data_IF_035913101713
#
_entry.id   IF_035913101713
#
_cell.length_a   1.000
_cell.length_b   1.000
_cell.length_c   1.000
_cell.angle_alpha   90.00
_cell.angle_beta   90.00
_cell.angle_gamma   90.00
#
_symmetry.space_group_name_H-M   'P 1'
#
loop_
_entity.id
_entity.type
_entity.pdbx_description
1 polymer ?
#
# COMPACT_ATOMS: atom_id res chain seq x y z
N UNK A 1 -36.63 -11.07 52.10
CA UNK A 1 -35.04 -11.76 52.74
C UNK A 1 -34.28 -10.38 52.20
N UNK A 2 -33.94 -10.01 53.34
CA UNK A 2 -33.52 -8.78 53.52
C UNK A 2 -31.81 -8.89 52.72
N UNK A 3 -31.75 -8.36 51.76
CA UNK A 3 -30.05 -8.56 51.52
C UNK A 3 -29.27 -7.60 52.16
N UNK A 4 -28.40 -8.30 52.85
CA UNK A 4 -26.98 -7.78 53.51
C UNK A 4 -26.90 -6.77 52.81
N UNK A 5 -26.25 -5.13 53.34
CA UNK A 5 -25.59 -4.41 52.33
C UNK A 5 -24.00 -4.62 52.21
N UNK A 6 -23.53 -5.37 52.71
CA UNK A 6 -22.21 -5.91 52.38
C UNK A 6 -22.23 -6.95 51.58
N UNK A 7 -23.58 -7.74 51.10
CA UNK A 7 -23.67 -8.78 49.81
C UNK A 7 -23.90 -7.95 48.69
N UNK A 8 -24.60 -7.05 48.33
CA UNK A 8 -25.26 -6.13 47.72
C UNK A 8 -23.38 -5.34 46.86
N UNK A 9 -23.08 -4.92 48.38
CA UNK A 9 -21.08 -4.23 47.76
C UNK A 9 -20.72 -5.21 46.96
N UNK A 10 -20.64 -6.29 47.82
CA UNK A 10 -19.76 -7.66 47.00
C UNK A 10 -19.81 -7.71 45.46
N UNK A 11 -21.30 -7.71 45.37
CA UNK A 11 -22.04 -8.13 43.98
C UNK A 11 -21.82 -7.26 43.17
N UNK A 12 -21.96 -6.04 43.59
CA UNK A 12 -21.23 -4.43 42.71
C UNK A 12 -20.07 -4.88 42.13
N UNK A 13 -18.81 -4.62 43.35
CA UNK A 13 -17.68 -4.92 42.77
C UNK A 13 -17.27 -5.84 41.75
N UNK A 14 -17.77 -6.89 42.05
CA UNK A 14 -17.39 -8.38 41.24
C UNK A 14 -18.22 -8.07 39.85
N UNK A 15 -19.47 -7.45 39.79
CA UNK A 15 -19.74 -7.01 38.49
C UNK A 15 -19.18 -5.76 38.23
N UNK A 16 -18.32 -4.48 38.66
CA UNK A 16 -17.61 -3.66 38.38
C UNK A 16 -16.72 -4.14 37.46
N UNK A 17 -16.12 -5.36 38.27
CA UNK A 17 -14.39 -5.56 37.59
C UNK A 17 -14.90 -6.41 36.62
N UNK A 18 -15.30 -7.74 36.56
CA UNK A 18 -15.93 -8.02 34.99
C UNK A 18 -16.36 -7.08 34.09
N UNK A 19 -17.04 -6.14 34.08
CA UNK A 19 -17.24 -5.29 33.14
C UNK A 19 -16.08 -4.38 32.76
N UNK A 20 -14.96 -4.18 33.81
CA UNK A 20 -13.79 -3.94 33.16
C UNK A 20 -12.92 -4.63 32.77
N UNK A 21 -12.43 -5.77 32.75
CA UNK A 21 -12.02 -7.09 32.38
C UNK A 21 -12.35 -7.12 31.05
N UNK A 22 -13.66 -7.33 31.06
CA UNK A 22 -14.63 -7.31 29.52
C UNK A 22 -13.98 -6.16 28.56
N UNK A 23 -14.34 -4.94 28.46
CA UNK A 23 -13.95 -3.69 27.94
C UNK A 23 -12.47 -3.44 27.70
N UNK A 24 -11.29 -3.88 28.93
CA UNK A 24 -9.91 -3.69 28.98
C UNK A 24 -9.48 -4.34 28.03
N UNK A 25 -9.62 -5.85 28.59
CA UNK A 25 -9.08 -7.33 27.80
C UNK A 25 -9.28 -7.18 26.52
N UNK A 26 -9.95 -6.54 25.80
CA UNK A 26 -10.35 -6.56 24.13
C UNK A 26 -9.31 -5.76 23.52
N UNK A 27 -7.94 -5.39 24.14
CA UNK A 27 -7.17 -5.11 23.15
C UNK A 27 -6.49 -5.98 22.72
N UNK A 28 -6.99 -6.39 22.09
CA UNK A 28 -6.18 -7.48 20.87
C UNK A 28 -6.68 -7.36 19.39
N UNK A 29 -7.69 -6.15 19.21
CA UNK A 29 -7.87 -6.24 17.86
C UNK A 29 -8.26 -5.17 17.05
N UNK A 30 -7.29 -3.70 17.73
CA UNK A 30 -7.71 -2.02 16.98
C UNK A 30 -7.06 -2.16 15.78
N UNK A 31 -7.81 -1.82 15.06
CA UNK A 31 -8.00 -1.59 13.76
C UNK A 31 -6.42 -0.01 14.12
N UNK A 32 -5.09 0.02 12.74
CA UNK A 32 -4.82 1.23 13.75
C UNK A 32 -5.52 2.28 12.75
N UNK A 33 -5.32 3.31 13.61
CA UNK A 33 -5.76 4.86 13.21
C UNK A 33 -7.41 4.75 13.76
N UNK A 34 -7.79 4.68 15.03
CA UNK A 34 -9.12 5.67 14.85
C UNK A 34 -8.51 7.54 14.88
N UNK A 35 -8.37 7.63 13.81
CA UNK A 35 -8.48 9.18 13.67
C UNK A 35 -9.46 9.92 14.46
N UNK A 36 -8.94 10.66 15.55
CA UNK A 36 -9.49 11.67 16.21
C UNK A 36 -9.59 13.08 15.35
N UNK A 37 -11.13 13.10 14.73
CA UNK A 37 -11.40 14.22 14.32
C UNK A 37 -13.25 14.22 13.86
N UNK A 38 -13.87 14.86 14.30
CA UNK A 38 -15.24 15.44 13.83
C UNK A 38 -15.15 15.93 13.20
N UNK A 39 -14.96 15.81 11.99
CA UNK A 39 -15.17 15.81 10.26
C UNK A 39 -16.22 15.24 9.51
N UNK A 40 -17.00 16.36 8.65
CA UNK A 40 -18.02 15.92 8.01
C UNK A 40 -17.49 14.74 7.02
N UNK A 41 -18.34 13.13 7.38
CA UNK A 41 -18.23 12.16 6.62
C UNK A 41 -17.92 12.72 5.23
N UNK A 42 -15.99 12.60 4.73
CA UNK A 42 -15.95 13.16 3.21
C UNK A 42 -16.41 11.89 2.25
N UNK A 43 -17.00 12.74 1.16
CA UNK A 43 -17.73 11.28 0.48
C UNK A 43 -16.83 10.58 -0.84
N UNK A 44 -15.45 11.44 -0.69
CA UNK A 44 -14.59 10.95 -1.51
C UNK A 44 -13.65 10.13 -0.62
N UNK A 45 -13.75 10.39 0.63
CA UNK A 45 -13.05 8.81 1.48
C UNK A 45 -14.10 7.80 1.55
N UNK A 46 -15.28 7.72 1.50
CA UNK A 46 -16.19 6.61 1.37
C UNK A 46 -15.77 5.70 -0.08
N UNK A 47 -16.17 6.95 -0.72
CA UNK A 47 -16.21 6.36 -2.09
C UNK A 47 -14.37 5.58 -2.20
N UNK A 48 -13.19 6.11 -1.81
CA UNK A 48 -12.41 5.76 -2.10
C UNK A 48 -12.06 4.35 -1.16
N UNK A 49 -12.68 3.97 0.18
CA UNK A 49 -12.57 2.85 1.08
C UNK A 49 -13.28 1.69 0.73
N UNK A 50 -14.57 2.18 -0.27
CA UNK A 50 -15.57 0.95 -0.92
C UNK A 50 -14.70 0.89 -2.22
N UNK A 51 -14.29 1.88 -3.13
CA UNK A 51 -13.36 0.85 -4.01
C UNK A 51 -12.25 -0.07 -3.95
N UNK A 52 -11.34 0.46 -2.72
CA UNK A 52 -10.35 -0.62 -2.53
C UNK A 52 -10.85 -1.76 -1.87
N UNK A 53 -12.25 -1.66 -1.05
CA UNK A 53 -12.15 -2.95 -0.57
C UNK A 53 -13.13 -3.70 -2.09
N UNK A 54 -13.30 -3.21 -2.62
CA UNK A 54 -14.08 -3.77 -4.65
C UNK A 54 -12.70 -4.07 -4.82
N UNK A 55 -11.09 -3.96 -5.00
CA UNK A 55 -10.42 -4.78 -5.52
C UNK A 55 -10.03 -5.63 -4.46
N UNK A 56 -10.26 -6.68 -5.68
CA UNK A 56 -9.79 -8.24 -5.19
C UNK A 56 -8.34 -7.79 -5.18
N UNK A 57 -7.79 -8.56 -4.38
CA UNK A 57 -6.69 -8.87 -4.17
C UNK A 57 -5.94 -9.13 -5.28
N UNK A 58 -5.45 -8.71 -6.22
CA UNK A 58 -4.80 -8.49 -7.05
C UNK A 58 -3.14 -9.91 -6.86
N UNK A 59 -3.77 -10.96 -7.87
CA UNK A 59 -2.47 -11.80 -7.47
C UNK A 59 -1.69 -11.63 -8.47
N UNK A 60 -0.70 -11.40 -8.61
CA UNK A 60 0.55 -11.64 -9.73
C UNK A 60 0.79 -13.12 -10.16
N UNK A 61 0.24 -14.04 -11.33
CA UNK A 61 1.23 -15.16 -11.47
C UNK A 61 2.41 -14.79 -11.90
N UNK A 62 3.11 -15.65 -11.25
CA UNK A 62 4.88 -15.61 -11.38
C UNK A 62 5.28 -16.67 -11.96
N UNK A 63 4.47 -18.05 -12.11
CA UNK A 63 4.77 -19.14 -12.49
C UNK A 63 5.66 -19.38 -14.41
N UNK A 64 5.28 -17.84 -14.63
CA UNK A 64 6.13 -17.99 -15.63
C UNK A 64 7.02 -17.59 -15.40
N UNK A 65 8.04 -17.10 -14.60
CA UNK A 65 9.26 -17.02 -14.85
C UNK A 65 10.37 -17.89 -13.87
N UNK A 66 9.53 -18.87 -13.75
CA UNK A 66 10.12 -20.23 -13.07
C UNK A 66 9.75 -21.55 -14.21
N UNK A 67 9.47 -20.96 -15.60
CA UNK A 67 9.73 -21.61 -16.80
C UNK A 67 10.97 -21.54 -17.47
N UNK A 68 11.58 -23.32 -17.83
CA UNK A 68 12.81 -23.37 -18.21
C UNK A 68 12.87 -22.68 -20.23
N UNK A 69 11.35 -22.64 -20.36
CA UNK A 69 11.23 -21.50 -21.66
C UNK A 69 11.87 -19.99 -21.43
N UNK A 70 11.57 -19.45 -20.62
CA UNK A 70 10.89 -18.21 -19.74
C UNK A 70 12.36 -18.10 -20.12
N UNK A 71 13.26 -18.60 -19.03
CA UNK A 71 14.58 -18.53 -18.94
C UNK A 71 15.42 -18.86 -20.14
N UNK A 72 14.94 -19.70 -20.98
CA UNK A 72 15.92 -19.45 -22.28
C UNK A 72 15.69 -18.55 -23.24
N UNK A 73 14.91 -17.58 -23.12
CA UNK A 73 14.47 -16.36 -23.93
C UNK A 73 16.41 -15.56 -24.01
N UNK A 74 16.37 -15.97 -25.47
CA UNK A 74 17.92 -15.00 -25.78
C UNK A 74 17.74 -13.23 -26.17
N UNK A 75 18.01 -12.74 -25.62
CA UNK A 75 17.85 -11.50 -26.21
C UNK A 75 18.12 -11.21 -27.51
N UNK A 76 17.30 -11.11 -28.71
CA UNK A 76 16.69 -10.44 -29.54
C UNK A 76 17.53 -9.20 -29.90
N UNK A 77 17.98 -8.02 -29.13
CA UNK A 77 18.03 -6.52 -29.55
C UNK A 77 19.52 -6.56 -29.98
N UNK A 78 19.23 -5.51 -31.01
CA UNK A 78 21.06 -5.50 -31.42
C UNK A 78 21.49 -4.33 -30.16
N UNK A 79 22.45 -4.56 -30.21
CA UNK A 79 23.49 -3.50 -29.23
C UNK A 79 23.86 -1.97 -30.23
N UNK A 80 22.61 -1.34 -29.42
CA UNK A 80 23.09 0.20 -30.11
C UNK A 80 24.63 0.82 -29.59
N UNK A 81 25.31 0.96 -30.81
CA UNK A 81 26.59 1.67 -30.57
C UNK A 81 26.22 2.70 -30.15
N UNK A 82 26.97 3.36 -28.91
CA UNK A 82 26.76 5.26 -29.22
C UNK A 82 27.66 5.64 -30.52
N UNK A 83 27.00 6.52 -30.87
CA UNK A 83 27.45 7.52 -32.35
C UNK A 83 28.38 8.36 -31.58
N UNK A 84 29.59 8.70 -32.23
CA UNK A 84 30.13 10.07 -31.17
C UNK A 84 28.83 11.41 -31.91
N UNK A 85 29.18 12.36 -30.68
CA UNK A 85 28.38 13.70 -31.11
C UNK A 85 28.82 14.08 -32.58
N UNK A 86 27.98 14.47 -33.17
CA UNK A 86 28.19 14.87 -34.51
C UNK A 86 28.83 16.52 -34.56
N UNK A 87 29.36 17.40 -35.86
CA UNK A 87 29.74 18.39 -35.44
C UNK A 87 29.42 19.50 -34.85
N UNK A 88 29.97 20.01 -33.91
CA UNK A 88 29.49 21.36 -33.34
C UNK A 88 28.33 22.45 -34.06
N UNK A 89 28.86 22.49 -35.67
CA UNK A 89 28.35 23.38 -36.16
C UNK A 89 27.65 22.28 -37.30
N UNK A 90 26.67 21.71 -37.94
CA UNK A 90 26.23 20.77 -38.57
C UNK A 90 26.53 21.48 -39.94
N UNK A 91 26.36 22.81 -40.07
CA UNK A 91 26.75 23.39 -41.36
C UNK A 91 27.73 24.31 -41.57
N UNK A 92 28.82 24.27 -41.24
CA UNK A 92 29.56 24.84 -40.87
C UNK A 92 31.02 24.16 -42.31
N UNK A 93 31.37 24.89 -43.09
CA UNK A 93 32.22 24.21 -44.26
C UNK A 93 32.47 23.27 -43.95
N UNK A 94 33.20 22.47 -45.16
CA UNK A 94 33.60 21.37 -45.13
C UNK A 94 35.09 21.43 -45.48
N UNK A 95 36.53 21.27 -44.45
CA UNK A 95 37.77 22.00 -44.72
C UNK A 95 38.14 21.59 -46.17
N UNK A 96 38.62 22.43 -47.21
CA UNK A 96 38.92 21.71 -47.89
C UNK A 96 37.85 21.32 -49.14
N UNK A 97 37.00 21.65 -48.79
CA UNK A 97 36.07 22.10 -49.93
C UNK A 97 35.47 23.23 -50.51
N UNK A 98 36.35 23.58 -51.25
CA UNK A 98 36.01 24.95 -52.16
C UNK A 98 34.87 24.68 -52.87
N UNK A 99 33.62 25.18 -52.52
CA UNK A 99 32.34 25.57 -52.41
C UNK A 99 32.51 25.95 -54.31
N UNK A 100 31.87 24.97 -55.43
CA UNK A 100 31.27 25.62 -56.64
C UNK A 100 30.62 26.42 -56.75
#
# INVERSE_FOLDING_TARGET
MKLNTTLLIIITLIAAAGAYWYFFTRTGNQPPLSASTSASVNQAQLQFETLVGELQSISFNTSIFSDPRFNALVDIATSISSEPAGRPDPLAPIPGVSGH
#
